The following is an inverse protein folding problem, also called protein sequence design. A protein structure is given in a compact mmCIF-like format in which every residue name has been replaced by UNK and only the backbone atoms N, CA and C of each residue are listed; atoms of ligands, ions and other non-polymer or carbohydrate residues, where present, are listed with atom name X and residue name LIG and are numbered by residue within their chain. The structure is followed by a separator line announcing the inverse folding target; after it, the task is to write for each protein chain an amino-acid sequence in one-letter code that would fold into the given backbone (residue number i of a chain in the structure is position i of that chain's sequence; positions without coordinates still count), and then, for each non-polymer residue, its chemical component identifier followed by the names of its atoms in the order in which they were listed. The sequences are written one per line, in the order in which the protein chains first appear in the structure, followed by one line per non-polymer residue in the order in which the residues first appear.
data_IF_711948719827
#
_entry.id   IF_711948719827
#
_cell.length_a   1.000
_cell.length_b   1.000
_cell.length_c   1.000
_cell.angle_alpha   90.00
_cell.angle_beta   90.00
_cell.angle_gamma   90.00
#
_symmetry.space_group_name_H-M   'P 1'
#
loop_
_entity.id
_entity.type
_entity.pdbx_description
1 polymer ?
#
# COMPACT_ATOMS: atom_id res chain seq x y z
N UNK A 1 -52.30 -41.18 2.82
CA UNK A 1 -52.65 -40.36 2.07
C UNK A 1 -52.74 -38.89 2.91
N UNK A 2 -51.32 -38.66 2.87
CA UNK A 2 -50.91 -37.63 4.19
C UNK A 2 -50.26 -36.63 3.42
N UNK A 3 -50.80 -35.50 2.93
CA UNK A 3 -50.57 -34.35 2.58
C UNK A 3 -49.51 -33.17 3.51
N UNK A 4 -48.21 -33.18 3.14
CA UNK A 4 -47.04 -32.16 3.52
C UNK A 4 -47.57 -30.93 3.13
N UNK A 5 -48.06 -30.34 3.69
CA UNK A 5 -48.24 -28.78 3.50
C UNK A 5 -46.91 -27.59 3.62
N UNK A 6 -46.29 -27.10 2.42
CA UNK A 6 -44.78 -26.68 2.38
C UNK A 6 -45.11 -25.22 2.56
N UNK A 7 -44.77 -24.58 3.91
CA UNK A 7 -44.85 -23.45 4.56
C UNK A 7 -43.73 -22.59 3.75
N UNK A 8 -43.92 -22.05 2.57
CA UNK A 8 -42.81 -21.09 1.89
C UNK A 8 -42.67 -19.70 3.17
N UNK A 9 -41.78 -20.11 3.84
CA UNK A 9 -41.09 -18.81 4.63
C UNK A 9 -40.74 -17.45 3.76
N UNK A 10 -41.25 -16.86 3.16
CA UNK A 10 -41.41 -15.42 2.50
C UNK A 10 -40.37 -14.80 3.87
N UNK A 11 -38.96 -14.68 3.39
CA UNK A 11 -37.99 -13.95 3.80
C UNK A 11 -38.04 -12.90 2.97
N UNK A 12 -39.21 -11.65 3.77
CA UNK A 12 -38.94 -10.20 3.46
C UNK A 12 -37.28 -9.55 3.73
N UNK A 13 -37.03 -9.53 1.91
CA UNK A 13 -35.76 -8.47 2.37
C UNK A 13 -36.57 -7.20 2.77
N UNK A 14 -35.73 -6.68 3.67
CA UNK A 14 -35.68 -5.23 4.04
C UNK A 14 -35.10 -4.34 2.97
N UNK A 15 -35.64 -4.26 1.98
CA UNK A 15 -34.71 -3.28 1.06
C UNK A 15 -34.79 -1.68 2.09
N UNK A 16 -33.43 -1.59 2.61
CA UNK A 16 -33.32 -0.06 3.18
C UNK A 16 -34.00 0.65 2.28
N UNK A 17 -34.74 1.90 2.37
CA UNK A 17 -35.07 3.12 1.48
C UNK A 17 -33.91 3.83 1.81
N UNK A 18 -32.88 4.29 0.93
CA UNK A 18 -31.70 5.18 0.69
C UNK A 18 -32.79 6.43 0.05
N UNK A 19 -32.55 7.36 1.40
CA UNK A 19 -33.56 8.19 0.58
C UNK A 19 -32.67 9.48 0.36
N UNK A 20 -32.99 10.21 -0.43
CA UNK A 20 -32.33 11.24 -1.64
C UNK A 20 -31.04 11.84 -0.87
N UNK A 21 -30.48 11.63 -1.22
CA UNK A 21 -28.72 12.40 -0.92
C UNK A 21 -29.11 14.30 -1.17
N UNK A 22 -28.05 14.78 0.40
CA UNK A 22 -28.83 16.59 0.45
C UNK A 22 -28.02 17.57 -0.22
N UNK A 23 -28.82 18.28 -1.33
CA UNK A 23 -28.01 19.11 -2.41
C UNK A 23 -27.38 20.04 -0.99
N UNK A 24 -26.30 20.75 -2.05
CA UNK A 24 -25.51 22.01 -1.81
C UNK A 24 -23.71 21.77 -0.89
N UNK A 25 -23.84 22.23 -0.23
CA UNK A 25 -21.53 22.28 -0.02
C UNK A 25 -21.62 21.70 1.24
N UNK A 26 -21.03 21.14 1.86
CA UNK A 26 -21.35 20.31 3.04
C UNK A 26 -19.84 20.81 3.44
N UNK A 27 -19.20 20.70 5.03
CA UNK A 27 -17.58 20.60 5.25
C UNK A 27 -17.77 19.29 5.86
N UNK A 28 -16.09 18.91 6.32
CA UNK A 28 -16.52 17.52 7.13
C UNK A 28 -17.14 17.21 8.22
N UNK A 29 -17.43 18.05 9.06
CA UNK A 29 -18.43 17.64 10.31
C UNK A 29 -19.62 17.72 9.89
N UNK A 30 -20.31 18.25 9.10
CA UNK A 30 -21.59 17.95 8.39
C UNK A 30 -21.55 16.26 7.49
N UNK A 31 -20.75 15.92 7.07
CA UNK A 31 -20.10 14.78 6.66
C UNK A 31 -20.58 13.86 7.26
N UNK A 32 -19.47 13.63 8.84
CA UNK A 32 -19.57 12.66 9.17
C UNK A 32 -20.70 12.83 10.40
N UNK A 33 -21.40 13.50 10.79
CA UNK A 33 -22.65 13.88 11.37
C UNK A 33 -23.48 13.46 10.97
N UNK A 34 -23.85 13.29 9.55
CA UNK A 34 -24.55 12.64 8.45
C UNK A 34 -24.21 10.86 8.50
N UNK A 35 -23.25 10.96 8.06
CA UNK A 35 -22.95 9.44 7.48
C UNK A 35 -22.67 8.50 8.86
N UNK A 36 -22.03 8.82 10.01
CA UNK A 36 -22.49 8.14 11.22
C UNK A 36 -24.03 8.12 11.09
N UNK A 37 -25.29 8.64 11.25
CA UNK A 37 -26.25 7.91 11.93
C UNK A 37 -26.52 7.23 10.48
N UNK A 38 -26.26 7.49 9.05
CA UNK A 38 -26.53 7.03 7.76
C UNK A 38 -26.01 5.28 7.94
N UNK A 39 -24.72 5.72 7.98
CA UNK A 39 -23.53 4.64 7.75
C UNK A 39 -22.64 4.43 9.03
N UNK A 40 -22.53 4.15 10.08
CA UNK A 40 -21.92 3.94 11.30
C UNK A 40 -20.84 3.34 10.83
N UNK A 41 -20.66 2.09 10.17
CA UNK A 41 -19.64 1.09 9.87
C UNK A 41 -18.15 2.02 9.08
N UNK A 42 -18.81 2.66 8.01
CA UNK A 42 -18.49 3.74 7.05
C UNK A 42 -17.38 4.78 7.93
N UNK A 43 -17.51 5.42 8.72
CA UNK A 43 -16.94 6.37 9.81
C UNK A 43 -16.12 5.99 10.50
N UNK A 44 -16.30 4.54 11.26
CA UNK A 44 -15.49 4.27 11.55
C UNK A 44 -14.79 3.52 11.28
N UNK A 45 -14.75 3.30 9.96
CA UNK A 45 -13.71 2.35 9.10
C UNK A 45 -12.80 3.39 8.73
N UNK A 46 -13.25 4.46 8.47
CA UNK A 46 -12.54 5.89 8.36
C UNK A 46 -11.14 6.07 9.28
N UNK A 47 -12.50 6.71 10.46
CA UNK A 47 -11.50 6.67 11.80
C UNK A 47 -10.92 5.82 12.36
N UNK A 48 -10.40 4.51 12.10
CA UNK A 48 -9.70 3.58 12.54
C UNK A 48 -8.27 3.43 11.50
N UNK A 49 -8.66 4.15 10.17
CA UNK A 49 -7.50 4.30 9.11
C UNK A 49 -5.74 5.34 9.62
N UNK A 50 -5.28 4.99 8.67
CA UNK A 50 -3.99 5.55 8.81
C UNK A 50 -4.37 7.27 8.53
N UNK A 51 -5.35 7.30 7.46
CA UNK A 51 -5.82 8.96 7.12
C UNK A 51 -6.41 9.60 8.15
N UNK A 52 -7.20 9.15 8.85
CA UNK A 52 -7.61 9.48 10.08
C UNK A 52 -6.54 10.56 10.98
N UNK A 53 -5.23 9.89 10.53
CA UNK A 53 -3.95 10.03 12.16
C UNK A 53 -3.24 11.14 11.86
N UNK A 54 -3.16 11.47 10.35
CA UNK A 54 -2.20 12.05 9.74
C UNK A 54 -2.01 13.76 10.32
N UNK A 55 -1.35 14.32 10.24
CA UNK A 55 -1.60 16.13 10.79
C UNK A 55 -2.05 16.72 9.39
N UNK A 56 -1.71 16.12 8.28
CA UNK A 56 -3.04 16.94 7.04
C UNK A 56 -3.51 15.81 6.49
N UNK A 57 -4.92 16.13 7.77
CA UNK A 57 -6.48 15.47 7.56
C UNK A 57 -6.98 14.99 5.72
N UNK A 58 -6.75 13.79 5.82
CA UNK A 58 -7.20 12.86 4.46
C UNK A 58 -8.77 13.18 5.16
N UNK A 59 -9.47 13.89 4.89
CA UNK A 59 -10.99 13.56 5.40
C UNK A 59 -11.74 13.49 4.55
N UNK A 60 -13.47 13.75 4.40
CA UNK A 60 -14.20 13.33 3.40
C UNK A 60 -14.20 14.26 2.64
N UNK A 61 -14.13 15.46 2.56
CA UNK A 61 -13.97 16.60 1.30
C UNK A 61 -12.91 16.39 0.66
N UNK A 62 -11.82 16.37 1.19
CA UNK A 62 -10.38 16.17 0.71
C UNK A 62 -10.80 15.51 -0.22
N UNK A 63 -11.02 13.76 -0.39
CA UNK A 63 -11.47 12.62 -0.91
C UNK A 63 -12.58 13.16 -2.28
N UNK A 64 -13.61 13.49 -1.38
CA UNK A 64 -14.64 13.48 -1.96
C UNK A 64 -15.46 14.61 -2.77
N UNK A 65 -14.83 15.78 -2.12
CA UNK A 65 -15.63 17.12 -2.63
C UNK A 65 -16.34 17.38 -1.46
N UNK A 66 -17.18 18.51 -1.88
CA UNK A 66 -17.84 19.08 -0.94
C UNK A 66 -19.69 18.96 -1.46
N UNK A 67 -19.64 18.18 -2.26
CA UNK A 67 -20.70 18.30 -2.37
C UNK A 67 -21.53 16.22 -3.25
N UNK A 68 -22.37 16.11 -2.67
CA UNK A 68 -22.53 14.48 -3.20
C UNK A 68 -22.51 14.13 -4.61
N UNK A 69 -22.64 15.35 -5.35
CA UNK A 69 -22.72 14.97 -7.14
C UNK A 69 -21.05 14.55 -7.21
N UNK A 70 -21.02 13.73 -8.23
CA UNK A 70 -19.75 12.84 -8.07
C UNK A 70 -18.80 12.59 -7.48
N UNK A 71 -19.03 12.56 -5.38
CA UNK A 71 -18.56 12.44 -5.02
C UNK A 71 -18.07 11.23 -4.80
N UNK A 72 -18.33 10.13 -4.74
CA UNK A 72 -17.38 8.76 -4.81
C UNK A 72 -16.78 8.38 -6.71
N UNK A 73 -17.43 9.38 -7.73
CA UNK A 73 -16.42 9.58 -8.93
C UNK A 73 -14.80 10.12 -8.96
N UNK A 74 -15.22 11.05 -7.82
CA UNK A 74 -14.02 11.81 -8.00
C UNK A 74 -13.29 11.08 -6.73
N UNK A 75 -13.26 10.41 -6.01
CA UNK A 75 -12.47 9.85 -4.91
C UNK A 75 -12.07 8.66 -5.12
N UNK A 76 -12.48 8.01 -6.52
CA UNK A 76 -11.97 6.94 -7.55
C UNK A 76 -10.94 7.21 -8.05
N UNK A 77 -10.70 8.82 -8.32
CA UNK A 77 -9.21 8.77 -9.30
C UNK A 77 -8.10 9.04 -8.78
N UNK A 78 -7.21 8.46 -9.14
CA UNK A 78 -5.47 8.38 -8.86
C UNK A 78 -5.29 9.83 -8.23
N UNK A 79 -5.77 11.18 -8.57
CA UNK A 79 -5.06 12.29 -8.62
C UNK A 79 -5.69 12.42 -7.07
N UNK A 80 -6.36 11.98 -6.74
CA UNK A 80 -7.25 12.69 -4.94
C UNK A 80 -5.91 12.10 -4.06
N UNK A 81 -4.91 10.51 -4.54
CA UNK A 81 -4.06 9.89 -3.57
C UNK A 81 -2.88 11.06 -3.65
N UNK A 82 -2.68 10.62 -5.51
CA UNK A 82 -0.88 11.23 -5.77
C UNK A 82 -0.84 12.87 -5.22
N UNK A 83 -1.82 13.59 -4.76
CA UNK A 83 -1.72 15.21 -4.51
C UNK A 83 -0.99 15.16 -2.82
N UNK A 84 -1.36 14.00 -2.16
CA UNK A 84 -1.14 14.14 -0.50
C UNK A 84 0.41 12.87 -0.74
N UNK A 85 0.03 11.72 -1.66
CA UNK A 85 1.42 10.50 -1.38
C UNK A 85 2.75 11.31 -2.52
N UNK A 86 2.99 12.57 -2.21
CA UNK A 86 4.57 13.11 -2.53
C UNK A 86 4.69 12.83 -4.01
N UNK A 87 3.38 13.20 -4.97
CA UNK A 87 3.29 13.17 -6.39
C UNK A 87 3.94 12.13 -7.28
N UNK A 88 3.79 11.86 -8.36
CA UNK A 88 4.92 11.62 -9.46
C UNK A 88 6.41 10.85 -9.46
N UNK A 89 6.42 11.52 -8.39
CA UNK A 89 8.44 11.55 -8.29
C UNK A 89 8.44 10.62 -6.68
N UNK A 90 7.65 10.74 -5.90
CA UNK A 90 7.34 9.98 -4.41
C UNK A 90 7.38 8.27 -4.86
N UNK A 91 8.32 7.53 -4.29
CA UNK A 91 8.74 6.10 -4.19
C UNK A 91 7.16 5.13 -4.37
N UNK A 92 6.17 5.78 -3.39
CA UNK A 92 4.91 4.92 -3.38
C UNK A 92 3.97 5.39 -4.91
N UNK A 93 3.44 6.37 -5.33
CA UNK A 93 3.52 7.14 -6.74
C UNK A 93 3.98 5.96 -8.29
N UNK A 94 5.20 6.19 -7.87
CA UNK A 94 6.40 5.94 -8.95
C UNK A 94 6.41 5.07 -9.56
N UNK A 95 6.17 3.80 -8.18
CA UNK A 95 6.62 2.70 -7.90
C UNK A 95 5.18 2.28 -8.95
N UNK A 96 3.73 2.29 -8.07
CA UNK A 96 2.79 1.93 -8.43
C UNK A 96 2.46 2.57 -10.42
N UNK A 97 2.82 3.97 -10.45
CA UNK A 97 2.82 4.56 -11.64
C UNK A 97 3.37 4.07 -13.31
N UNK A 98 4.70 3.13 -12.73
CA UNK A 98 5.32 2.63 -13.58
C UNK A 98 5.12 1.17 -14.22
N UNK A 99 4.32 0.79 -12.84
CA UNK A 99 3.78 -0.65 -13.20
C UNK A 99 2.78 -0.80 -14.28
N UNK A 100 2.61 -1.99 -14.98
CA UNK A 100 1.39 -2.72 -15.89
C UNK A 100 0.26 -1.68 -15.34
N UNK A 101 0.07 -1.95 -14.24
CA UNK A 101 -1.65 -1.48 -13.75
C UNK A 101 -1.75 0.37 -14.11
N UNK A 102 -0.57 0.76 -13.52
CA UNK A 102 -0.83 2.91 -13.47
C UNK A 102 -0.02 3.09 -14.63
N UNK A 103 0.57 1.84 -15.84
CA UNK A 103 0.55 2.23 -17.09
C UNK A 103 -0.46 2.26 -17.97
N UNK A 104 -1.57 0.76 -18.37
CA UNK A 104 -2.99 0.68 -18.27
C UNK A 104 -3.59 2.03 -17.97
N UNK A 105 -3.63 2.02 -16.68
CA UNK A 105 -4.54 2.80 -16.07
C UNK A 105 -4.55 4.57 -16.49
N UNK A 106 -3.29 4.79 -17.00
CA UNK A 106 -2.84 5.99 -17.77
C UNK A 106 -3.61 6.46 -19.14
N UNK A 107 -3.17 5.56 -19.88
CA UNK A 107 -3.69 5.27 -20.71
C UNK A 107 -5.26 4.99 -21.19
N UNK A 108 -5.68 4.40 -20.63
CA UNK A 108 -6.96 4.65 -20.83
C UNK A 108 -7.95 5.09 -20.03
N UNK A 109 -7.95 5.67 -18.77
CA UNK A 109 -8.19 6.93 -17.74
C UNK A 109 -9.29 7.40 -18.19
N UNK A 110 -9.52 8.02 -19.57
CA UNK A 110 -10.82 9.01 -20.17
C UNK A 110 -12.13 8.01 -20.75
N UNK A 111 -11.81 6.89 -21.22
CA UNK A 111 -12.48 5.96 -21.70
C UNK A 111 -13.27 5.83 -20.36
N UNK A 112 -13.44 5.91 -19.13
CA UNK A 112 -13.75 4.69 -18.17
C UNK A 112 -14.43 5.83 -17.40
N UNK A 113 -15.83 4.24 -16.68
CA UNK A 113 -16.86 5.03 -16.36
C UNK A 113 -16.54 5.18 -15.21
N UNK A 114 -16.24 6.01 -14.36
CA UNK A 114 -15.81 6.43 -13.17
C UNK A 114 -17.15 6.40 -11.60
N UNK A 115 -18.23 6.31 -12.23
CA UNK A 115 -19.36 6.40 -11.51
C UNK A 115 -19.65 4.67 -11.50
N UNK A 116 -18.60 4.00 -11.65
CA UNK A 116 -18.73 2.57 -11.04
C UNK A 116 -18.30 2.02 -10.12
N UNK A 117 -19.11 0.93 -9.26
CA UNK A 117 -18.09 0.59 -7.90
C UNK A 117 -16.50 -0.31 -7.74
N UNK A 118 -16.00 -0.01 -6.87
CA UNK A 118 -14.57 -0.34 -6.75
C UNK A 118 -14.51 -1.79 -6.48
N UNK A 119 -15.79 -2.54 -7.19
CA UNK A 119 -15.62 -3.90 -7.26
C UNK A 119 -15.80 -4.94 -8.73
N UNK A 120 -15.44 -6.19 -8.31
CA UNK A 120 -16.37 -7.18 -9.23
C UNK A 120 -15.68 -6.67 -10.90
N UNK A 121 -14.64 -6.43 -10.94
CA UNK A 121 -13.80 -6.09 -12.38
C UNK A 121 -14.11 -4.64 -13.01
N UNK A 122 -15.43 -3.86 -12.35
CA UNK A 122 -15.94 -2.94 -13.43
C UNK A 122 -14.97 -1.54 -14.15
N UNK A 123 -13.75 -2.08 -13.47
CA UNK A 123 -12.29 -1.16 -14.20
C UNK A 123 -11.17 -2.21 -14.75
N UNK A 124 -10.83 -2.33 -15.99
CA UNK A 124 -9.74 -3.25 -16.30
C UNK A 124 -8.52 -3.16 -15.82
N UNK A 125 -8.14 -2.64 -15.29
CA UNK A 125 -6.92 -2.32 -14.48
C UNK A 125 -7.39 -1.60 -13.02
N UNK A 126 -6.79 -2.19 -12.02
CA UNK A 126 -7.04 -1.45 -10.26
C UNK A 126 -6.32 -0.07 -10.35
N UNK A 127 -7.17 1.11 -10.35
CA UNK A 127 -6.33 2.58 -9.72
C UNK A 127 -5.86 2.25 -8.09
N UNK A 128 -5.75 3.29 -7.59
CA UNK A 128 -5.17 3.44 -6.19
C UNK A 128 -6.20 2.91 -4.74
N UNK A 129 -7.26 3.57 -5.27
CA UNK A 129 -8.66 3.32 -5.04
C UNK A 129 -9.00 1.80 -4.81
N UNK A 130 -9.02 1.14 -6.17
CA UNK A 130 -9.65 -0.19 -6.46
C UNK A 130 -8.81 -1.32 -5.44
N UNK A 131 -7.64 -1.10 -5.21
CA UNK A 131 -7.07 -2.14 -4.38
C UNK A 131 -6.95 -1.74 -2.69
N UNK A 132 -6.81 -0.53 -2.27
CA UNK A 132 -6.65 -0.03 -1.47
C UNK A 132 -7.93 0.36 -0.73
N UNK A 133 -9.23 0.56 -1.29
CA UNK A 133 -10.64 0.60 -1.22
C UNK A 133 -11.57 -0.41 -1.22
N UNK A 134 -11.03 -1.86 -1.73
CA UNK A 134 -11.94 -2.47 -2.51
C UNK A 134 -13.39 -2.59 -1.78
N UNK A 135 -14.21 -2.89 -2.40
CA UNK A 135 -16.02 -3.08 -2.50
C UNK A 135 -16.27 -1.38 -1.46
N UNK A 136 -15.61 -0.93 -1.83
CA UNK A 136 -15.80 1.00 -0.98
C UNK A 136 -15.25 0.81 0.28
N UNK A 137 -14.25 0.21 0.89
CA UNK A 137 -14.06 -0.13 1.96
C UNK A 137 -12.78 1.35 2.94
N UNK A 138 -13.20 2.05 3.64
CA UNK A 138 -12.33 2.98 4.01
C UNK A 138 -11.25 3.12 5.13
N UNK A 139 -11.32 1.85 5.76
CA UNK A 139 -9.77 1.29 6.95
C UNK A 139 -8.69 1.56 5.91
N UNK A 140 -8.49 2.17 5.16
CA UNK A 140 -6.97 2.65 4.21
C UNK A 140 -5.90 2.10 5.84
N UNK A 141 -5.75 1.38 6.21
CA UNK A 141 -4.43 0.84 7.05
C UNK A 141 -3.36 1.37 6.61
N UNK A 142 -1.93 1.78 6.72
CA UNK A 142 -0.74 1.81 6.64
C UNK A 142 -0.28 0.60 7.82
N UNK A 143 -0.29 -0.61 7.39
CA UNK A 143 0.15 -1.49 7.87
C UNK A 143 1.29 -1.07 7.95
N UNK A 144 2.42 -0.94 8.92
CA UNK A 144 4.21 -0.54 9.54
C UNK A 144 4.49 -1.73 9.74
N UNK A 145 4.71 -2.29 8.50
CA UNK A 145 5.30 -4.01 7.87
C UNK A 145 6.71 -3.38 8.37
N UNK A 146 6.69 -3.55 9.38
CA UNK A 146 8.42 -3.61 9.81
C UNK A 146 9.44 -4.36 8.94
N UNK A 147 9.84 -3.88 8.23
CA UNK A 147 10.29 -4.38 6.88
C UNK A 147 11.38 -5.32 7.10
N UNK A 148 12.00 -5.59 8.15
CA UNK A 148 12.89 -6.97 8.83
C UNK A 148 12.25 -7.48 9.48
N UNK A 149 10.75 -7.20 10.22
CA UNK A 149 10.51 -7.96 11.15
C UNK A 149 9.88 -9.32 9.79
N UNK A 150 9.68 -10.49 10.44
CA UNK A 150 9.23 -11.58 9.49
C UNK A 150 8.30 -11.98 9.99
N UNK A 151 7.33 -11.40 10.49
CA UNK A 151 6.26 -12.24 11.19
C UNK A 151 5.26 -12.91 9.99
N UNK A 152 5.58 -14.49 9.93
CA UNK A 152 4.33 -15.37 9.19
C UNK A 152 2.88 -15.02 8.99
N UNK A 153 2.46 -14.55 10.50
CA UNK A 153 0.95 -14.70 10.89
C UNK A 153 0.89 -13.24 10.13
N UNK A 154 1.32 -12.34 10.34
CA UNK A 154 1.00 -11.05 9.93
C UNK A 154 1.10 -11.15 8.36
N UNK A 155 2.07 -11.74 7.76
CA UNK A 155 2.35 -11.51 6.67
C UNK A 155 1.24 -12.22 5.65
N UNK A 156 0.97 -13.11 6.02
CA UNK A 156 -0.21 -14.23 5.55
C UNK A 156 -1.66 -14.12 5.60
N UNK A 157 -1.99 -12.92 7.08
CA UNK A 157 -2.86 -11.78 6.47
C UNK A 157 -2.89 -10.93 5.72
N UNK A 158 -2.17 -10.18 5.47
CA UNK A 158 -1.67 -9.28 4.89
C UNK A 158 -1.89 -9.60 2.89
N UNK A 159 -1.68 -10.76 2.95
CA UNK A 159 -1.67 -11.27 1.67
C UNK A 159 -3.39 -12.14 1.22
N UNK A 160 -3.75 -12.66 2.26
CA UNK A 160 -5.23 -12.84 2.47
C UNK A 160 -6.09 -12.13 2.20
N UNK A 161 -5.73 -10.58 2.73
CA UNK A 161 -6.38 -9.47 2.16
C UNK A 161 -6.08 -9.39 0.79
N UNK A 162 -4.90 -9.11 0.33
CA UNK A 162 -4.71 -8.78 -1.26
C UNK A 162 -4.95 -9.42 -2.27
N UNK A 163 -5.36 -10.66 -1.86
CA UNK A 163 -5.34 -12.02 -2.32
C UNK A 163 -6.77 -11.50 -3.28
N UNK A 164 -7.87 -11.38 -2.24
CA UNK A 164 -9.61 -10.97 -2.79
C UNK A 164 -9.49 -9.39 -3.56
N UNK A 165 -8.59 -8.79 -3.81
CA UNK A 165 -8.59 -7.94 -4.85
C UNK A 165 -8.28 -8.92 -6.14
N UNK A 166 -6.99 -9.62 -6.21
CA UNK A 166 -6.60 -9.61 -7.23
C UNK A 166 -7.70 -10.58 -8.42
N UNK A 167 -8.29 -11.28 -7.02
CA UNK A 167 -9.20 -12.07 -7.72
C UNK A 167 -10.59 -11.92 -8.60
N UNK A 168 -9.93 -10.41 -8.43
CA UNK A 168 -11.32 -10.19 -9.79
C UNK A 168 -10.87 -9.80 -10.36
N UNK A 169 -9.82 -9.69 -11.22
CA UNK A 169 -9.20 -10.00 -12.50
C UNK A 169 -7.67 -11.28 -12.56
N UNK A 170 -7.53 -11.97 -12.14
CA UNK A 170 -6.81 -12.50 -11.83
C UNK A 170 -7.00 -14.38 -11.81
N UNK A 171 -6.17 -15.26 -12.46
CA UNK A 171 -6.80 -16.41 -11.83
C UNK A 171 -6.03 -16.78 -10.64
N UNK A 172 -6.30 -17.66 -9.33
CA UNK A 172 -5.80 -18.28 -7.98
C UNK A 172 -4.23 -18.80 -8.09
N UNK A 173 -4.20 -19.38 -9.38
CA UNK A 173 -2.70 -20.33 -9.48
C UNK A 173 -1.86 -18.61 -10.28
N UNK A 174 -2.10 -18.06 -10.88
CA UNK A 174 -1.15 -16.79 -11.02
C UNK A 174 -0.66 -15.78 -9.43
N UNK A 175 -1.98 -15.53 -8.69
CA UNK A 175 -1.89 -14.70 -7.76
C UNK A 175 -0.70 -15.72 -6.74
N UNK A 176 -1.28 -16.63 -6.74
CA UNK A 176 -0.22 -17.81 -5.48
C UNK A 176 1.08 -17.54 -5.51
N UNK A 177 1.57 -17.67 -7.22
CA UNK A 177 2.46 -17.21 -7.58
C UNK A 177 3.58 -16.13 -7.40
N UNK A 178 2.96 -14.98 -7.68
CA UNK A 178 3.16 -13.55 -7.61
C UNK A 178 3.26 -13.56 -5.80
N UNK A 179 2.77 -13.62 -5.16
CA UNK A 179 2.72 -13.81 -3.93
C UNK A 179 4.32 -14.35 -3.18
N UNK A 180 4.41 -15.81 -3.99
CA UNK A 180 5.34 -16.45 -3.77
C UNK A 180 6.74 -16.10 -4.12
N UNK A 181 6.80 -15.27 -5.08
CA UNK A 181 7.91 -14.42 -5.87
C UNK A 181 8.32 -13.14 -4.92
N UNK A 182 7.13 -12.64 -4.62
CA UNK A 182 7.06 -11.63 -4.03
C UNK A 182 8.01 -12.17 -2.60
N UNK A 183 8.03 -12.78 -2.16
CA UNK A 183 8.43 -13.32 -0.61
C UNK A 183 9.45 -13.37 -0.86
N UNK A 184 10.12 -14.51 -1.51
CA UNK A 184 11.32 -14.41 -2.02
C UNK A 184 12.24 -13.07 -2.63
N UNK A 185 11.93 -12.15 -3.34
CA UNK A 185 12.08 -11.21 -2.76
C UNK A 185 12.83 -10.20 -2.53
N UNK A 186 11.66 -10.03 -1.09
CA UNK A 186 11.82 -9.73 0.00
C UNK A 186 12.92 -10.41 0.75
N UNK A 187 12.98 -11.75 1.15
CA UNK A 187 13.79 -12.75 1.95
C UNK A 187 15.11 -12.60 0.90
N UNK A 188 15.57 -12.10 -0.21
CA UNK A 188 16.92 -11.65 -0.48
C UNK A 188 17.30 -10.59 -0.11
N UNK A 189 16.40 -9.32 -0.55
CA UNK A 189 16.52 -7.88 0.07
C UNK A 189 16.88 -7.94 1.59
N UNK A 190 16.00 -8.72 2.47
CA UNK A 190 16.36 -8.62 3.93
C UNK A 190 17.60 -9.42 4.44
N UNK A 191 18.16 -10.31 3.05
CA UNK A 191 19.24 -11.11 3.77
C UNK A 191 20.45 -10.33 3.42
N UNK A 192 20.53 -9.11 2.50
CA UNK A 192 21.74 -8.19 2.36
C UNK A 192 21.32 -7.24 3.37
N UNK A 193 20.43 -6.75 4.18
CA UNK A 193 20.11 -5.23 4.76
C UNK A 193 20.81 -6.56 6.61
N UNK A 194 20.47 -8.27 6.38
CA UNK A 194 21.37 -8.56 7.83
C UNK A 194 22.27 -8.47 8.17
N UNK A 195 23.42 -8.86 6.78
CA UNK A 195 24.85 -8.98 6.40
C UNK A 195 25.17 -7.45 6.41
N UNK A 196 24.82 -6.59 6.03
CA UNK A 196 25.07 -5.09 6.60
C UNK A 196 24.94 -4.94 7.78
N UNK A 197 23.90 -5.48 8.42
CA UNK A 197 23.58 -5.10 10.32
C UNK A 197 25.13 -5.53 10.91
N UNK A 198 25.15 -7.33 10.83
CA UNK A 198 26.46 -8.02 10.96
C UNK A 198 27.49 -6.99 10.75
N UNK A 199 27.90 -6.87 9.56
CA UNK A 199 29.42 -5.88 9.40
C UNK A 199 29.54 -4.99 10.84
N UNK A 200 28.45 -4.57 10.53
CA UNK A 200 28.49 -2.66 11.68
C UNK A 200 28.70 -3.39 12.97
N UNK A 201 28.47 -4.35 13.22
CA UNK A 201 27.90 -5.17 14.86
C UNK A 201 29.39 -5.56 15.13
N UNK A 202 30.19 -6.16 14.04
CA UNK A 202 31.54 -6.48 14.21
C UNK A 202 32.35 -5.32 14.64
N UNK A 203 32.42 -4.02 13.49
CA UNK A 203 33.23 -3.29 13.23
C UNK A 203 32.87 -2.34 14.60
N UNK A 204 31.55 -2.19 15.19
CA UNK A 204 31.83 -1.49 16.47
C UNK A 204 32.32 -1.97 17.80
N UNK A 205 32.77 -3.13 17.32
CA UNK A 205 33.64 -3.51 18.30
C UNK A 205 35.48 -3.17 18.18
N UNK A 206 35.47 -2.68 17.27
CA UNK A 206 36.93 -2.10 16.58
C UNK A 206 37.15 -0.75 16.66
N UNK A 207 35.82 0.42 15.98
CA UNK A 207 36.19 1.34 15.60
C UNK A 207 34.84 2.41 16.55
N UNK A 208 35.88 3.53 16.69
CA UNK A 208 34.37 4.27 17.46
C UNK A 208 33.72 4.86 16.42
N UNK A 209 32.57 5.26 17.04
CA UNK A 209 31.59 5.66 16.77
C UNK A 209 31.44 6.67 15.18
N UNK A 210 32.47 7.58 15.50
CA UNK A 210 33.40 8.82 14.09
C UNK A 210 33.52 8.03 13.57
N UNK A 211 34.47 7.48 13.37
CA UNK A 211 34.92 6.47 12.29
C UNK A 211 34.00 6.18 11.36
N UNK A 212 32.89 4.93 12.33
CA UNK A 212 31.79 3.97 11.63
C UNK A 212 30.65 5.23 10.67
N UNK A 213 30.68 6.53 11.25
CA UNK A 213 29.43 7.33 10.66
C UNK A 213 28.94 7.05 9.29
N UNK A 214 29.93 7.20 8.50
CA UNK A 214 29.65 7.11 7.20
C UNK A 214 28.73 5.41 6.42
N UNK A 215 29.61 4.52 7.17
CA UNK A 215 29.03 2.90 7.26
C UNK A 215 27.31 2.79 7.74
N UNK A 216 26.93 3.40 9.11
CA UNK A 216 25.98 3.77 9.62
C UNK A 216 24.93 4.67 8.57
N UNK A 217 25.26 6.20 8.45
CA UNK A 217 24.21 6.67 7.89
C UNK A 217 24.16 5.74 6.22
N UNK A 218 25.22 5.11 5.81
CA UNK A 218 24.58 4.13 4.48
C UNK A 218 23.81 3.36 4.70
N UNK A 219 24.05 2.57 5.65
CA UNK A 219 23.21 1.59 6.54
C UNK A 219 21.58 2.15 6.73
N UNK A 220 21.28 3.20 7.36
CA UNK A 220 20.32 3.78 7.49
C UNK A 220 19.32 3.98 6.46
N UNK A 221 20.40 4.19 5.02
CA UNK A 221 19.74 4.83 3.95
C UNK A 221 19.32 3.31 3.22
N UNK A 222 20.07 2.27 3.59
CA UNK A 222 19.85 0.95 2.92
C UNK A 222 18.01 0.64 3.25
N UNK A 223 18.03 0.49 4.87
CA UNK A 223 16.58 0.36 5.45
C UNK A 223 15.80 1.33 5.14
N UNK A 224 15.66 2.83 5.24
CA UNK A 224 14.57 3.54 4.90
C UNK A 224 14.28 3.53 3.61
N UNK A 225 15.30 3.21 2.35
CA UNK A 225 14.80 4.18 1.15
C UNK A 225 14.79 2.55 0.15
N UNK A 226 16.03 1.76 0.27
CA UNK A 226 16.14 0.72 -0.73
C UNK A 226 15.30 -0.44 -0.38
N UNK A 227 15.49 -1.06 0.50
CA UNK A 227 14.97 -2.20 1.62
C UNK A 227 13.19 -1.75 1.29
N UNK A 228 12.79 -0.78 1.92
CA UNK A 228 11.41 0.13 1.28
C UNK A 228 11.08 0.20 -0.29
N UNK A 229 11.96 0.44 -0.73
CA UNK A 229 11.75 0.27 -2.51
C UNK A 229 11.53 -0.81 -3.10
N UNK A 230 12.49 -2.09 -2.97
CA UNK A 230 11.95 -3.33 -3.27
C UNK A 230 10.15 -3.80 -2.81
N UNK A 231 10.06 -3.50 -1.29
CA UNK A 231 8.80 -3.41 -0.83
C UNK A 231 7.73 -3.43 -1.89
N UNK A 232 8.18 -1.59 -2.29
CA UNK A 232 6.80 -1.08 -3.22
C UNK A 232 7.22 -1.75 -4.72
N UNK A 233 7.71 -2.12 -4.73
CA UNK A 233 8.00 -3.25 -6.24
C UNK A 233 7.43 -4.34 -6.65
N UNK A 234 7.43 -5.15 -5.15
CA UNK A 234 7.01 -6.34 -5.03
C UNK A 234 5.01 -6.05 -4.68
N UNK A 235 4.81 -4.85 -4.25
CA UNK A 235 3.65 -4.33 -3.86
C UNK A 235 2.56 -4.17 -4.74
N UNK A 236 3.23 -3.13 -5.83
CA UNK A 236 2.60 -2.20 -7.12
C UNK A 236 3.32 -3.43 -7.93
N UNK A 237 4.21 -3.80 -8.34
CA UNK A 237 4.08 -4.81 -9.59
C UNK A 237 5.29 -4.13 -10.48
N UNK A 238 5.92 -3.02 -9.70
CA UNK A 238 7.07 -2.43 -10.53
C UNK A 238 8.16 -3.15 -10.61
N UNK A 239 8.05 -3.46 -11.70
CA UNK A 239 10.16 -3.58 -12.48
C UNK A 239 11.14 -2.75 -11.54
N UNK A 240 10.37 -1.57 -11.99
CA UNK A 240 12.14 -0.26 -11.87
C UNK A 240 12.33 -0.70 -10.23
N UNK A 241 10.96 -0.69 -9.56
CA UNK A 241 11.08 -0.97 -8.21
C UNK A 241 12.02 -2.08 -7.35
N UNK A 242 11.77 -3.32 -8.21
CA UNK A 242 12.27 -4.39 -7.86
C UNK A 242 13.39 -4.50 -8.18
N UNK A 243 13.99 -3.60 -9.61
CA UNK A 243 15.49 -3.92 -9.79
C UNK A 243 16.15 -2.81 -9.28
N UNK A 244 15.96 -1.45 -10.65
CA UNK A 244 16.74 -0.32 -10.61
C UNK A 244 16.71 0.17 -9.38
N UNK A 245 15.73 0.71 -8.49
CA UNK A 245 15.72 1.11 -7.16
C UNK A 245 15.48 0.54 -5.84
N UNK A 246 15.56 -0.39 -6.62
CA UNK A 246 15.82 -1.96 -5.30
C UNK A 246 16.51 -2.99 -5.01
N UNK A 247 16.65 -3.62 -6.05
CA UNK A 247 18.15 -4.76 -5.67
C UNK A 247 19.49 -4.43 -5.50
N UNK A 248 19.55 -3.41 -7.00
CA UNK A 248 20.91 -3.00 -7.30
C UNK A 248 21.39 -2.27 -6.71
N UNK A 249 20.34 -1.54 -5.77
CA UNK A 249 20.80 -0.17 -5.07
C UNK A 249 21.04 -0.51 -3.55
N UNK A 250 20.54 -1.71 -2.99
CA UNK A 250 20.81 -2.68 -1.99
C UNK A 250 22.15 -3.09 -2.06
N UNK A 251 22.48 -3.62 -3.18
CA UNK A 251 23.99 -4.22 -3.18
C UNK A 251 24.99 -2.86 -3.43
N UNK A 252 24.44 -2.19 -3.85
CA UNK A 252 25.21 -0.77 -4.12
C UNK A 252 25.64 -0.24 -2.45
N UNK A 253 24.32 -0.26 -1.41
CA UNK A 253 24.93 0.29 -0.15
C UNK A 253 25.60 -0.61 0.41
N UNK A 254 25.08 -2.61 0.21
CA UNK A 254 26.23 -3.50 1.20
C UNK A 254 27.40 -3.15 0.63
N UNK A 255 28.26 -2.91 -0.49
CA UNK A 255 29.43 -3.01 -1.11
C UNK A 255 30.30 -1.47 -0.48
N UNK A 256 29.19 -0.34 -0.20
CA UNK A 256 29.31 1.16 0.12
C UNK A 256 30.18 0.74 1.64
N UNK A 257 29.08 -0.01 2.70
CA UNK A 257 29.27 -0.55 4.01
C UNK A 257 30.40 -1.09 3.69
N UNK A 258 30.49 -2.18 2.80
CA UNK A 258 31.64 -2.92 3.01
C UNK A 258 33.42 -2.29 2.69
N UNK A 259 32.92 -1.30 1.69
CA UNK A 259 33.98 -0.04 1.75
C UNK A 259 34.85 0.51 2.57
N UNK A 260 33.71 1.11 3.48
CA UNK A 260 34.27 2.12 4.67
C UNK A 260 34.63 0.75 5.44
N UNK A 261 34.03 0.03 6.12
CA UNK A 261 34.78 -1.30 6.98
C UNK A 261 36.23 -1.31 6.76
N UNK A 262 36.21 -2.30 5.53
CA UNK A 262 37.76 -2.23 4.53
C UNK A 262 38.75 -1.10 4.23
N UNK A 263 38.13 0.06 4.24
CA UNK A 263 39.08 1.37 4.08
C UNK A 263 40.38 1.74 5.46
N UNK A 264 38.87 1.31 6.90
CA UNK A 264 39.60 1.69 7.89
C UNK A 264 40.29 0.17 8.49
N UNK A 265 40.38 -0.71 7.94
CA UNK A 265 41.36 -1.80 8.28
C UNK A 265 42.31 -1.25 7.52
N UNK A 266 42.66 -1.19 6.54
CA UNK A 266 43.93 -0.50 5.65
C UNK A 266 44.67 0.08 6.94
N UNK A 267 43.71 1.61 6.89
CA UNK A 267 44.31 2.95 7.61
C UNK A 267 45.00 2.33 9.04
N UNK A 268 44.48 1.39 9.60
CA UNK A 268 44.96 0.53 10.75
C UNK A 268 46.54 -0.21 10.57
N UNK A 269 46.41 -0.92 9.22
CA UNK A 269 47.38 -1.75 9.02
C UNK A 269 49.13 -1.10 8.22
N UNK A 270 48.49 0.93 7.95
CA UNK A 270 49.54 1.08 7.52
C UNK A 270 50.82 1.72 8.65
N UNK A 271 51.75 1.59 8.35
CA UNK A 271 52.93 1.69 9.07
C UNK A 271 53.21 3.11 9.69
#
# INVERSE_FOLDING_TARGET
MHLLVWMLLVVGSSVSLAGTAPQGSFDNAACIDCHQQRNLSLVRAWQSSAHARVEVSADCVVCHGASHENAAMRARQDAVCIDCHGGQKDPVVHSYSTSKHGLILRLEKKEWDWTQPLSQANYRTPGCAYCHMQGGGHNVAVRDVGLLRENKAEIELVQDTMRRVCQDCHAPRYITRLFENGEKMLALARMKVREAQALLLQAREQYSAEKLEAAEMQYKKMKSVHLRNVYLGVAHQSPDYQWWHGHPALDGDLLRIKGFISGLERVKKLP
#
